data_IF_086952327207
#
_entry.id   IF_086952327207
#
_cell.length_a   1.000
_cell.length_b   1.000
_cell.length_c   1.000
_cell.angle_alpha   90.00
_cell.angle_beta   90.00
_cell.angle_gamma   90.00
#
_symmetry.space_group_name_H-M   'P 1'
#
loop_
_entity.id
_entity.type
_entity.pdbx_description
1 polymer ?
#
# COMPACT_ATOMS: atom_id res chain seq x y z
N UNK A 1 26.07 58.65 6.08
CA UNK A 1 24.95 57.85 5.13
C UNK A 1 25.06 56.45 5.52
N UNK A 2 24.03 55.37 5.87
CA UNK A 2 23.29 54.54 5.98
C UNK A 2 24.80 53.15 6.11
N UNK A 3 24.71 52.24 7.30
CA UNK A 3 24.30 50.99 6.86
C UNK A 3 23.82 50.29 8.46
N UNK A 4 22.27 50.47 8.34
CA UNK A 4 21.81 49.21 8.42
C UNK A 4 21.58 48.17 7.47
N UNK A 5 22.33 46.92 8.26
CA UNK A 5 21.27 45.60 8.06
C UNK A 5 22.40 44.59 8.67
N UNK A 6 21.95 44.31 9.68
CA UNK A 6 22.01 42.63 9.68
C UNK A 6 21.39 42.14 10.82
N UNK A 7 19.89 42.29 11.31
CA UNK A 7 19.59 41.52 12.21
C UNK A 7 18.47 40.85 11.40
N UNK A 8 18.57 39.35 11.66
CA UNK A 8 17.49 38.45 11.22
C UNK A 8 17.68 37.43 10.34
N UNK A 9 17.97 36.22 10.91
CA UNK A 9 16.91 35.41 10.79
C UNK A 9 17.59 33.75 11.60
N UNK A 10 18.28 33.68 12.61
CA UNK A 10 18.14 32.22 13.19
C UNK A 10 16.75 31.49 13.46
N UNK A 11 16.83 29.94 13.00
CA UNK A 11 15.86 29.19 13.76
C UNK A 11 14.46 28.96 12.56
N UNK A 12 14.98 28.41 11.50
CA UNK A 12 13.44 27.31 11.56
C UNK A 12 14.31 25.91 11.14
N UNK A 13 14.59 24.93 12.24
CA UNK A 13 15.19 24.26 12.32
C UNK A 13 13.77 23.50 12.08
N UNK A 14 14.19 22.66 10.66
CA UNK A 14 13.73 21.32 10.19
C UNK A 14 12.83 20.67 10.78
N UNK A 15 11.37 20.97 11.01
CA UNK A 15 10.46 19.73 11.23
C UNK A 15 10.42 18.77 9.95
N UNK A 16 10.97 17.82 10.14
CA UNK A 16 11.14 16.68 9.55
C UNK A 16 10.87 15.35 10.15
N UNK A 17 9.63 15.30 10.64
CA UNK A 17 9.20 14.18 11.42
C UNK A 17 9.35 13.12 9.98
N UNK A 18 10.41 12.91 9.89
CA UNK A 18 11.15 11.77 9.16
C UNK A 18 10.79 10.28 9.62
N UNK A 19 8.81 9.58 9.99
CA UNK A 19 8.95 8.67 10.43
C UNK A 19 9.23 7.28 8.99
N UNK A 20 10.61 7.37 9.44
CA UNK A 20 10.44 5.76 8.46
C UNK A 20 9.99 4.63 9.27
N UNK A 21 8.69 4.57 8.89
CA UNK A 21 8.19 3.40 8.95
C UNK A 21 8.45 2.31 9.11
N UNK A 22 9.73 1.92 9.65
CA UNK A 22 10.56 0.43 9.25
C UNK A 22 8.95 -0.63 8.81
N UNK A 23 9.22 -1.46 7.68
CA UNK A 23 8.84 -2.82 7.85
C UNK A 23 6.97 -2.61 7.48
N UNK A 24 6.87 -1.14 6.97
CA UNK A 24 5.43 -1.05 6.40
C UNK A 24 5.11 -1.03 5.24
N UNK A 25 4.52 -1.70 4.00
CA UNK A 25 4.16 -1.46 2.90
C UNK A 25 2.88 -1.16 2.56
N UNK A 26 3.12 0.10 2.03
CA UNK A 26 1.49 0.69 1.77
C UNK A 26 0.84 0.44 0.25
N UNK A 27 -0.39 -0.13 0.48
CA UNK A 27 -0.83 -0.48 -1.08
C UNK A 27 -2.23 0.02 -1.10
N UNK A 28 -1.97 1.72 -1.93
CA UNK A 28 -3.20 2.37 -2.18
C UNK A 28 -3.59 1.33 -3.67
N UNK A 29 -5.12 1.09 -3.12
CA UNK A 29 -5.51 0.58 -4.67
C UNK A 29 -6.68 2.03 -5.36
N UNK A 30 -6.50 1.18 -6.32
CA UNK A 30 -7.27 2.20 -7.47
C UNK A 30 -8.77 1.81 -7.90
N UNK A 31 -8.05 0.38 -8.13
CA UNK A 31 -9.69 -0.66 -8.84
C UNK A 31 -9.00 -1.85 -8.48
N UNK A 32 -9.87 -3.07 -8.53
CA UNK A 32 -9.90 -4.70 -8.12
C UNK A 32 -10.97 -5.32 -9.55
N UNK A 33 -9.92 -6.20 -10.07
CA UNK A 33 -10.58 -6.65 -11.39
C UNK A 33 -10.37 -8.27 -10.84
N UNK A 34 -11.76 -8.94 -11.06
CA UNK A 34 -11.79 -10.76 -10.99
C UNK A 34 -10.74 -10.71 -11.90
N UNK A 35 -10.16 -11.99 -11.20
CA UNK A 35 -9.24 -13.26 -12.19
C UNK A 35 -10.34 -14.45 -12.83
N UNK A 36 -9.88 -14.87 -13.74
CA UNK A 36 -10.04 -16.00 -14.13
C UNK A 36 -10.37 -17.40 -12.73
N UNK A 37 -10.10 -17.24 -12.24
CA UNK A 37 -10.07 -17.98 -10.72
C UNK A 37 -10.90 -17.07 -9.68
N UNK A 38 -11.93 -17.73 -9.10
CA UNK A 38 -12.54 -17.48 -8.72
C UNK A 38 -11.99 -17.29 -7.08
N UNK A 39 -12.41 -16.23 -6.18
CA UNK A 39 -12.08 -15.38 -5.12
C UNK A 39 -10.25 -15.36 -5.03
N UNK A 40 -9.32 -14.91 -6.50
CA UNK A 40 -8.79 -14.16 -6.67
C UNK A 40 -9.02 -13.34 -7.52
N UNK A 41 -8.48 -11.74 -7.01
CA UNK A 41 -8.50 -10.76 -7.73
C UNK A 41 -7.09 -10.18 -7.94
N UNK A 42 -7.00 -9.40 -8.71
CA UNK A 42 -6.11 -8.55 -9.19
C UNK A 42 -6.14 -7.01 -8.66
N UNK A 43 -5.58 -6.70 -8.10
CA UNK A 43 -5.43 -5.96 -7.13
C UNK A 43 -4.65 -4.12 -8.09
N UNK A 44 -5.08 -3.44 -8.73
CA UNK A 44 -4.44 -2.19 -9.50
C UNK A 44 -4.22 -0.98 -8.26
N UNK A 45 -3.13 -1.34 -8.23
CA UNK A 45 -2.04 0.33 -7.41
C UNK A 45 -1.96 1.11 -8.19
N UNK A 46 -1.37 2.60 -7.47
CA UNK A 46 -0.51 3.82 -8.32
C UNK A 46 0.71 3.42 -8.62
N UNK A 47 0.54 2.18 -9.27
CA UNK A 47 1.93 1.76 -10.34
C UNK A 47 3.23 1.58 -9.26
N UNK A 48 3.27 1.59 -8.05
CA UNK A 48 4.07 0.83 -6.88
C UNK A 48 4.27 -0.46 -7.17
N UNK A 49 3.35 -1.22 -7.72
CA UNK A 49 3.40 -2.57 -7.76
C UNK A 49 3.43 -3.38 -8.90
N UNK A 50 4.48 -4.20 -9.96
CA UNK A 50 3.97 -4.22 -11.44
C UNK A 50 2.74 -4.92 -11.10
N UNK A 51 2.38 -5.96 -10.28
CA UNK A 51 1.20 -7.13 -10.03
C UNK A 51 0.78 -7.50 -8.51
N UNK A 52 -0.12 -7.27 -8.55
CA UNK A 52 -0.72 -7.57 -7.11
C UNK A 52 -1.90 -8.79 -7.02
N UNK A 53 -2.08 -9.54 -5.90
CA UNK A 53 -3.19 -10.71 -6.47
C UNK A 53 -3.74 -10.37 -4.58
N UNK A 54 -4.90 -10.43 -4.31
CA UNK A 54 -5.52 -10.50 -3.12
C UNK A 54 -6.43 -12.05 -3.66
N UNK A 55 -5.48 -13.34 -2.92
CA UNK A 55 -5.75 -14.69 -2.98
C UNK A 55 -6.84 -15.17 -1.55
N UNK A 56 -7.91 -15.17 -1.69
CA UNK A 56 -9.01 -15.75 -0.55
C UNK A 56 -9.30 -17.30 -0.86
N UNK A 57 -8.77 -17.44 -1.91
CA UNK A 57 -9.43 -19.24 -2.53
C UNK A 57 -8.16 -20.12 -2.28
N UNK A 58 -6.78 -20.11 -2.82
CA UNK A 58 -5.73 -21.00 -2.74
C UNK A 58 -5.43 -21.40 -1.08
N UNK A 59 -4.54 -22.16 -1.24
CA UNK A 59 -3.71 -22.55 -0.19
C UNK A 59 -3.49 -21.74 1.15
N UNK A 60 -2.62 -20.50 0.50
CA UNK A 60 -2.05 -19.90 1.18
C UNK A 60 -3.08 -18.62 0.34
N UNK A 61 -3.91 -18.24 1.42
CA UNK A 61 -4.52 -16.72 1.13
C UNK A 61 -3.55 -15.56 1.85
N UNK A 62 -3.84 -14.85 1.29
CA UNK A 62 -3.09 -13.95 1.41
C UNK A 62 -2.66 -12.54 0.10
N UNK A 63 -2.04 -11.34 0.50
CA UNK A 63 -2.15 -10.82 -0.89
C UNK A 63 -0.18 -11.05 -1.22
N UNK A 64 -0.52 -11.35 -2.64
CA UNK A 64 0.52 -11.92 -3.90
C UNK A 64 0.84 -11.01 -4.60
N UNK A 65 2.51 -10.36 -4.26
CA UNK A 65 3.01 -9.48 -5.28
C UNK A 65 4.09 -10.09 -6.11
N UNK A 66 4.03 -9.68 -7.52
CA UNK A 66 4.51 -10.19 -8.74
C UNK A 66 5.77 -9.31 -9.26
N UNK A 67 7.06 -9.61 -9.60
CA UNK A 67 7.58 -9.09 -10.50
C UNK A 67 7.37 -9.64 -12.06
N UNK A 68 8.13 -8.82 -13.06
CA UNK A 68 8.77 -9.59 -14.30
C UNK A 68 10.09 -10.24 -14.09
N UNK A 69 9.83 -11.58 -14.52
CA UNK A 69 11.26 -12.29 -14.58
C UNK A 69 12.02 -11.45 -15.51
N UNK A 70 13.44 -12.02 -16.07
CA UNK A 70 14.49 -11.61 -16.99
C UNK A 70 13.76 -12.24 -18.63
N UNK A 71 13.02 -13.33 -18.33
CA UNK A 71 12.00 -13.95 -19.29
C UNK A 71 10.64 -13.41 -19.87
N UNK A 72 10.41 -12.47 -18.54
CA UNK A 72 9.34 -11.60 -19.25
C UNK A 72 7.92 -12.47 -18.57
N UNK A 73 7.82 -13.46 -17.50
CA UNK A 73 7.16 -14.04 -16.96
C UNK A 73 6.96 -13.47 -15.59
N UNK A 74 5.65 -13.90 -14.80
CA UNK A 74 5.20 -12.98 -13.56
C UNK A 74 5.83 -14.14 -12.68
N UNK A 75 6.94 -13.61 -11.83
CA UNK A 75 7.52 -14.20 -10.70
C UNK A 75 6.95 -13.70 -9.44
N UNK A 76 6.39 -15.09 -8.23
CA UNK A 76 6.29 -14.34 -7.31
C UNK A 76 7.71 -13.68 -6.20
N UNK A 77 7.44 -12.71 -5.62
CA UNK A 77 8.16 -11.63 -5.22
C UNK A 77 7.90 -11.86 -3.95
N UNK A 78 6.92 -11.82 -2.98
CA UNK A 78 6.29 -11.47 -1.99
C UNK A 78 5.13 -11.81 -1.58
N UNK A 79 4.66 -12.39 -0.53
CA UNK A 79 3.66 -13.01 -0.14
C UNK A 79 2.99 -12.71 1.56
N UNK A 80 2.25 -11.77 1.37
CA UNK A 80 1.77 -11.05 2.84
C UNK A 80 0.42 -12.43 3.30
N UNK A 81 0.58 -13.72 3.99
CA UNK A 81 0.00 -14.38 4.30
C UNK A 81 -1.09 -13.51 5.04
N UNK A 82 -2.30 -14.21 5.00
CA UNK A 82 -3.95 -13.49 5.43
C UNK A 82 -4.78 -14.67 5.95
N UNK A 83 -5.26 -15.07 7.01
CA UNK A 83 -6.04 -16.09 7.23
C UNK A 83 -7.18 -16.00 6.24
N UNK A 84 -8.28 -16.87 5.95
CA UNK A 84 -9.58 -16.74 5.52
C UNK A 84 -10.45 -15.52 5.70
N UNK A 85 -10.34 -15.06 7.04
CA UNK A 85 -11.59 -13.93 7.29
C UNK A 85 -10.24 -12.64 7.47
N UNK A 86 -9.48 -13.02 7.66
CA UNK A 86 -8.24 -11.04 7.17
C UNK A 86 -8.89 -11.16 5.34
N UNK A 87 -8.95 -12.40 4.73
CA UNK A 87 -8.42 -11.60 3.17
C UNK A 87 -9.95 -11.72 3.29
N UNK A 88 -11.47 -11.79 3.41
CA UNK A 88 -12.70 -11.23 3.17
C UNK A 88 -12.56 -10.46 3.68
N UNK A 89 -11.80 -9.29 4.85
CA UNK A 89 -12.33 -8.53 5.28
C UNK A 89 -11.78 -7.41 4.30
N UNK A 90 -10.46 -7.54 4.32
CA UNK A 90 -9.64 -6.78 3.04
C UNK A 90 -10.67 -6.50 1.98
N UNK A 91 -11.01 -8.28 1.54
CA UNK A 91 -11.62 -8.00 0.28
C UNK A 91 -13.00 -7.11 0.41
N UNK A 92 -13.62 -7.21 1.01
CA UNK A 92 -15.04 -6.77 1.52
C UNK A 92 -15.06 -4.76 1.87
N UNK A 93 -13.68 -4.76 2.50
CA UNK A 93 -12.93 -3.05 2.49
C UNK A 93 -13.00 -2.54 1.39
N UNK A 94 -12.16 -2.91 0.59
CA UNK A 94 -11.58 -2.70 -0.59
C UNK A 94 -12.58 -2.71 -1.64
N UNK A 95 -13.68 -3.60 -1.41
CA UNK A 95 -14.99 -3.25 -2.54
C UNK A 95 -15.64 -2.43 -2.39
N UNK A 96 -16.05 -2.21 -0.73
CA UNK A 96 -17.10 -1.26 -0.76
C UNK A 96 -17.01 0.00 -0.74
N UNK A 97 -15.28 0.48 -0.76
CA UNK A 97 -14.54 1.57 -0.68
C UNK A 97 -14.54 2.37 -2.39
N UNK A 98 -13.89 1.34 -2.82
CA UNK A 98 -13.69 1.15 -4.55
C UNK A 98 -15.56 2.04 -5.35
N UNK A 99 -16.18 1.14 -4.50
CA UNK A 99 -18.14 1.52 -4.83
C UNK A 99 -18.54 2.65 -4.65
N UNK A 100 -17.65 2.89 -3.52
CA UNK A 100 -18.54 4.61 -2.55
C UNK A 100 -17.04 5.64 -3.32
N UNK A 101 -16.62 5.53 -4.19
CA UNK A 101 -15.18 5.94 -4.53
C UNK A 101 -14.23 6.85 -3.62
N UNK A 102 -14.12 6.00 -2.54
CA UNK A 102 -13.73 6.27 -1.14
C UNK A 102 -12.22 6.00 -1.62
N UNK A 103 -11.02 6.75 -0.81
CA UNK A 103 -9.91 6.27 -1.30
C UNK A 103 -9.82 4.56 -0.12
N UNK A 104 -8.59 3.91 -0.78
CA UNK A 104 -8.65 2.66 -0.08
C UNK A 104 -6.98 2.24 -0.38
N UNK A 105 -6.85 2.11 1.15
CA UNK A 105 -5.28 1.65 1.46
C UNK A 105 -5.15 0.30 2.24
N UNK A 106 -4.58 -0.31 1.90
CA UNK A 106 -3.81 -1.80 2.85
C UNK A 106 -2.64 -1.34 3.01
N UNK A 107 -2.65 -1.63 4.95
CA UNK A 107 -0.74 -0.83 5.19
C UNK A 107 -0.60 -2.05 5.57
N UNK A 108 0.60 -3.26 5.43
CA UNK A 108 0.72 -3.92 5.76
C UNK A 108 2.55 -3.76 6.51
N UNK A 109 2.26 -4.57 7.58
CA UNK A 109 3.29 -4.38 8.45
C UNK A 109 4.36 -5.69 8.30
N UNK A 110 5.39 -6.25 7.31
CA UNK A 110 5.94 -6.91 7.14
C UNK A 110 6.93 -8.15 7.81
N UNK A 111 6.96 -6.77 9.14
CA UNK A 111 7.87 -7.59 10.36
C UNK A 111 7.03 -8.38 11.06
N UNK A 112 5.69 -7.70 11.30
CA UNK A 112 4.76 -7.73 12.30
C UNK A 112 3.67 -9.00 12.02
N UNK A 113 3.71 -9.08 10.49
CA UNK A 113 2.68 -9.73 10.16
C UNK A 113 1.36 -9.02 10.51
N UNK A 114 0.85 -7.51 10.43
CA UNK A 114 -0.29 -7.20 10.98
C UNK A 114 -0.60 -6.87 9.56
N UNK A 115 -1.91 -6.49 9.43
CA UNK A 115 -2.66 -5.76 8.20
C UNK A 115 -3.59 -4.71 9.11
N UNK A 116 -3.38 -3.34 8.45
CA UNK A 116 -4.39 -2.27 8.64
C UNK A 116 -5.30 -1.89 7.34
N UNK A 117 -6.41 -1.67 7.57
CA UNK A 117 -6.92 -0.95 6.14
C UNK A 117 -7.17 0.86 6.96
N UNK A 118 -6.74 1.34 5.49
CA UNK A 118 -7.29 3.15 5.19
C UNK A 118 -8.27 3.70 4.54
N UNK A 119 -9.19 4.07 4.96
CA UNK A 119 -9.45 5.34 4.34
C UNK A 119 -8.80 6.92 4.13
N UNK A 120 -8.09 6.99 4.45
CA UNK A 120 -7.47 8.30 4.57
C UNK A 120 -6.48 8.67 3.39
N UNK A 121 -6.89 9.64 2.59
CA UNK A 121 -5.60 9.68 1.54
C UNK A 121 -4.22 9.72 1.86
N UNK A 122 -4.26 10.33 3.04
CA UNK A 122 -2.21 10.13 3.44
C UNK A 122 -1.57 8.85 3.75
N UNK A 123 -2.49 7.77 4.15
CA UNK A 123 -2.23 6.87 4.43
C UNK A 123 -2.21 5.93 2.76
N UNK A 124 -2.99 6.81 1.58
CA UNK A 124 -3.00 6.39 0.29
C UNK A 124 -1.50 6.73 -0.48
N UNK A 125 -0.72 7.93 0.24
CA UNK A 125 0.16 8.48 -0.47
C UNK A 125 2.01 7.73 -0.05
N UNK A 126 2.52 7.70 -1.57
CA UNK A 126 3.51 7.40 -1.22
C UNK A 126 4.40 7.44 0.14
N UNK A 127 4.61 6.89 1.10
CA UNK A 127 6.10 7.71 1.98
C UNK A 127 7.18 7.05 0.97
N UNK A 128 7.82 8.24 0.52
CA UNK A 128 9.42 8.09 0.24
C UNK A 128 10.55 7.74 1.34
#
# INVERSE_FOLDING_TARGET
>A
MKNLCLIGLIGILFYTNVFSSEGWVRVPVKEMKSTDLEGVFEVISNEQFAKVKLDCLSFIHGMNFYDKSRDGDWELSYSFPLSEAQCNDVYKFLKDNLEAKKPACVELNIIDGIYELSEKEESCQLGS
#
